data_IF_416618215324
#
_entry.id   IF_416618215324
#
_cell.length_a   1.000
_cell.length_b   1.000
_cell.length_c   1.000
_cell.angle_alpha   90.00
_cell.angle_beta   90.00
_cell.angle_gamma   90.00
#
_symmetry.space_group_name_H-M   'P 1'
#
loop_
_entity.id
_entity.type
_entity.pdbx_description
1 polymer ?
#
# COMPACT_ATOMS: atom_id res chain seq x y z
N UNK A 1 -1.72 8.78 5.63
CA UNK A 1 -2.58 9.79 5.36
C UNK A 1 -3.31 10.61 4.34
N UNK A 2 -4.91 10.13 4.36
CA UNK A 2 -5.38 10.15 3.04
C UNK A 2 -5.29 12.04 2.48
N UNK A 3 -5.54 12.20 1.17
CA UNK A 3 -5.61 13.95 0.93
C UNK A 3 -6.64 13.93 -0.03
N UNK A 4 -7.12 12.62 -0.56
CA UNK A 4 -8.65 12.71 -1.51
C UNK A 4 -8.89 11.61 -1.10
N UNK A 5 -10.47 11.78 -0.66
CA UNK A 5 -11.32 10.31 -0.37
C UNK A 5 -12.87 11.35 -0.51
N UNK A 6 -13.64 10.46 -0.25
CA UNK A 6 -14.91 11.06 -0.26
C UNK A 6 -15.18 11.99 1.20
N UNK A 7 -14.46 11.52 2.70
CA UNK A 7 -15.01 12.51 3.23
C UNK A 7 -14.39 13.50 3.11
N UNK A 8 -13.20 13.50 2.59
CA UNK A 8 -12.13 14.94 2.86
C UNK A 8 -12.57 15.90 2.29
N UNK A 9 -12.91 15.48 0.58
CA UNK A 9 -12.56 16.23 -0.39
C UNK A 9 -14.37 16.34 -1.44
N UNK A 10 -15.38 14.92 -0.86
CA UNK A 10 -16.15 14.62 -1.60
C UNK A 10 -15.89 14.00 -2.99
N UNK A 11 -14.62 13.50 -3.39
CA UNK A 11 -14.22 12.68 -4.04
C UNK A 11 -15.88 11.83 -4.52
N UNK A 12 -16.02 11.38 -5.90
CA UNK A 12 -17.13 10.49 -5.96
C UNK A 12 -16.41 9.33 -7.00
N UNK A 13 -14.58 9.01 -7.18
CA UNK A 13 -14.40 7.62 -7.66
C UNK A 13 -12.96 7.44 -7.35
N UNK A 14 -12.62 8.46 -6.51
CA UNK A 14 -10.83 8.50 -6.39
C UNK A 14 -10.36 8.70 -4.87
N UNK A 15 -9.95 7.89 -4.56
CA UNK A 15 -8.90 7.86 -3.44
C UNK A 15 -7.48 8.71 -3.47
N UNK A 16 -6.96 9.10 -2.66
CA UNK A 16 -5.38 9.67 -2.83
C UNK A 16 -4.92 9.77 -1.36
N UNK A 17 -3.30 8.50 -0.88
CA UNK A 17 -3.47 9.09 0.17
C UNK A 17 -1.47 9.21 0.15
N UNK A 18 -0.49 9.13 1.67
CA UNK A 18 0.39 9.34 1.49
C UNK A 18 0.95 8.41 2.74
N UNK A 19 0.96 7.42 2.44
CA UNK A 19 1.41 6.28 3.56
C UNK A 19 2.85 6.75 3.69
N UNK A 20 3.49 5.98 5.43
CA UNK A 20 4.69 6.54 5.81
C UNK A 20 4.68 4.85 6.79
N UNK A 21 6.10 4.63 6.07
CA UNK A 21 6.35 3.13 7.30
C UNK A 21 7.72 3.71 7.46
N UNK A 22 7.45 3.54 9.13
CA UNK A 22 8.72 3.50 9.59
C UNK A 22 10.06 2.30 9.36
N UNK A 23 11.04 3.39 10.12
CA UNK A 23 12.28 2.08 9.89
C UNK A 23 12.24 0.60 10.08
N UNK A 24 12.32 -0.35 9.37
CA UNK A 24 12.65 -2.08 9.68
C UNK A 24 10.96 -2.03 10.04
N UNK A 25 10.37 -1.53 9.46
CA UNK A 25 8.69 -2.09 10.08
C UNK A 25 7.98 -2.20 8.75
N UNK A 26 6.72 -3.04 8.92
CA UNK A 26 6.07 -3.59 7.49
C UNK A 26 4.71 -3.40 8.44
N UNK A 27 3.70 -3.08 7.12
CA UNK A 27 2.39 -3.12 7.21
C UNK A 27 1.51 -4.38 7.57
N UNK A 28 0.92 -4.44 8.21
CA UNK A 28 0.16 -6.25 8.44
C UNK A 28 -0.35 -6.31 6.79
N UNK A 29 -0.27 -7.59 6.39
CA UNK A 29 -0.97 -8.14 5.27
C UNK A 29 -2.28 -7.74 5.09
N UNK A 30 -2.66 -7.32 4.26
CA UNK A 30 -3.80 -6.98 3.80
C UNK A 30 -4.80 -6.98 2.25
N UNK A 31 -5.72 -6.39 2.14
CA UNK A 31 -6.29 -5.89 0.55
C UNK A 31 -7.54 -5.29 0.73
N UNK A 32 -7.27 -4.63 -0.40
CA UNK A 32 -8.79 -3.42 -0.29
C UNK A 32 -10.03 -4.62 -1.18
N UNK A 33 -11.19 -3.86 -0.45
CA UNK A 33 -12.39 -4.69 -1.45
C UNK A 33 -12.55 -3.69 -2.43
N UNK A 34 -12.93 -3.94 -3.66
CA UNK A 34 -13.56 -3.19 -4.74
C UNK A 34 -12.83 -2.07 -5.45
N UNK A 35 -11.50 -2.61 -5.04
CA UNK A 35 -10.68 -1.32 -6.32
C UNK A 35 -9.31 -2.14 -6.07
N UNK A 36 -8.51 -1.31 -7.31
CA UNK A 36 -7.63 -1.56 -7.63
C UNK A 36 -6.49 -0.12 -6.82
N UNK A 37 -5.12 -0.54 -6.81
CA UNK A 37 -4.26 0.48 -6.24
C UNK A 37 -3.38 0.99 -7.72
N UNK A 38 -2.70 2.23 -7.47
CA UNK A 38 -1.49 2.52 -8.27
C UNK A 38 -0.77 3.10 -6.90
N UNK A 39 0.35 2.87 -7.17
CA UNK A 39 1.49 3.34 -6.16
C UNK A 39 2.71 3.72 -7.14
N UNK A 40 3.18 5.00 -5.69
CA UNK A 40 4.27 5.79 -6.41
C UNK A 40 5.29 5.05 -5.33
N UNK A 41 6.22 5.11 -5.40
CA UNK A 41 7.68 5.40 -4.30
C UNK A 41 8.24 6.03 -4.24
N UNK A 42 8.28 7.49 -3.45
CA UNK A 42 8.67 8.63 -2.91
C UNK A 42 9.96 8.41 -2.80
N UNK A 43 10.06 8.12 -1.81
CA UNK A 43 11.46 7.60 -0.46
C UNK A 43 11.75 6.67 0.09
N UNK A 44 12.99 5.96 0.00
CA UNK A 44 13.89 5.07 0.20
C UNK A 44 13.18 3.89 -0.51
N UNK A 45 13.81 2.48 -0.15
CA UNK A 45 13.61 1.04 -0.78
C UNK A 45 13.50 0.29 0.29
N UNK A 46 12.77 -0.78 -0.57
CA UNK A 46 12.24 -1.58 0.68
C UNK A 46 11.60 -3.03 -0.29
N UNK A 47 11.15 -3.61 0.46
CA UNK A 47 9.88 -4.73 -0.59
C UNK A 47 8.66 -4.63 -0.59
N UNK A 48 7.83 -5.21 -1.68
CA UNK A 48 6.40 -5.32 -1.87
C UNK A 48 5.96 -6.62 -1.70
N UNK A 49 5.61 -7.52 -0.77
CA UNK A 49 5.18 -9.30 -0.51
C UNK A 49 3.94 -8.86 -1.08
N UNK A 50 3.87 -9.73 -2.00
CA UNK A 50 2.15 -9.60 -2.94
C UNK A 50 1.98 -11.14 -2.73
N UNK A 51 0.57 -11.86 -3.10
CA UNK A 51 -0.04 -12.88 -3.00
C UNK A 51 -0.59 -13.53 -1.84
N UNK A 52 -1.34 -14.20 -1.97
CA UNK A 52 -2.49 -15.05 -0.61
C UNK A 52 -1.59 -15.59 0.60
N UNK A 53 -0.29 -16.07 -0.12
CA UNK A 53 0.71 -16.71 0.96
C UNK A 53 1.67 -15.59 1.22
N UNK A 54 1.75 -15.06 0.40
CA UNK A 54 2.98 -13.69 0.40
C UNK A 54 4.24 -14.74 0.06
N UNK A 55 4.26 -14.69 -1.05
CA UNK A 55 4.72 -15.88 -1.55
C UNK A 55 5.86 -15.08 -2.77
N UNK A 56 5.52 -14.09 -3.37
CA UNK A 56 5.80 -12.94 -4.29
C UNK A 56 6.73 -11.50 -3.48
N UNK A 57 7.72 -11.51 -3.72
CA UNK A 57 8.73 -10.45 -3.28
C UNK A 57 9.13 -9.77 -4.42
N UNK A 58 8.57 -8.62 -4.38
CA UNK A 58 9.59 -7.25 -5.39
C UNK A 58 10.05 -6.47 -4.58
N UNK A 59 11.40 -6.18 -5.31
CA UNK A 59 12.41 -5.27 -4.19
C UNK A 59 11.36 -3.95 -5.16
N UNK A 60 11.66 -2.51 -4.59
CA UNK A 60 11.08 -1.29 -4.85
C UNK A 60 11.92 -0.60 -4.66
N UNK A 61 12.07 0.54 -5.42
CA UNK A 61 13.28 1.92 -5.04
C UNK A 61 12.28 3.14 -5.47
N UNK A 62 13.13 4.34 -5.07
CA UNK A 62 12.22 5.54 -5.37
C UNK A 62 11.84 6.01 -6.80
N UNK A 63 10.61 6.42 -7.33
CA UNK A 63 11.10 6.30 -8.88
C UNK A 63 9.76 4.94 -9.14
N UNK A 64 9.77 3.66 -8.86
CA UNK A 64 8.78 2.87 -8.91
C UNK A 64 7.56 3.07 -9.40
N UNK A 65 6.71 2.54 -9.77
CA UNK A 65 5.41 2.58 -10.29
C UNK A 65 5.03 0.98 -9.69
N UNK A 66 3.79 1.04 -9.03
CA UNK A 66 3.40 -0.24 -9.19
C UNK A 66 1.86 -0.71 -8.73
N UNK A 67 1.42 -1.47 -9.70
CA UNK A 67 0.13 -2.23 -9.66
C UNK A 67 -0.52 -2.87 -9.30
N UNK A 68 -1.48 -2.64 -8.32
CA UNK A 68 -2.33 -3.63 -7.25
C UNK A 68 -3.49 -4.05 -7.43
N UNK A 69 -3.79 -4.89 -8.09
CA UNK A 69 -4.64 -5.78 -8.64
C UNK A 69 -5.91 -5.76 -7.19
N UNK A 70 -7.13 -5.84 -7.73
CA UNK A 70 -8.22 -5.79 -6.45
C UNK A 70 -8.36 -6.55 -6.18
N UNK A 71 -8.47 -6.84 -4.39
CA UNK A 71 -8.35 -7.73 -3.47
C UNK A 71 -7.07 -8.91 -3.83
N UNK A 72 -5.97 -7.83 -4.16
CA UNK A 72 -4.61 -8.86 -4.01
C UNK A 72 -4.09 -8.38 -2.27
N UNK A 73 -3.92 -9.90 -1.96
CA UNK A 73 -2.97 -9.59 -0.54
C UNK A 73 -1.75 -8.80 -0.61
N UNK A 74 -1.07 -7.91 -0.40
CA UNK A 74 -0.17 -7.35 -0.02
C UNK A 74 0.53 -6.83 1.32
N UNK A 75 1.49 -6.22 1.32
CA UNK A 75 2.28 -6.17 2.53
C UNK A 75 3.80 -5.26 1.72
N UNK A 76 3.41 -3.87 2.13
CA UNK A 76 4.44 -3.17 2.26
C UNK A 76 5.74 -3.30 3.25
N UNK A 77 7.07 -3.40 2.79
CA UNK A 77 8.45 -3.69 4.18
C UNK A 77 9.26 -2.68 3.81
N UNK A 78 9.59 -1.78 4.91
CA UNK A 78 10.83 -1.08 4.74
C UNK A 78 12.06 -2.10 5.88
N UNK A 79 13.04 -1.66 4.62
CA UNK A 79 14.09 -2.47 4.99
C UNK A 79 15.33 -1.95 5.72
N UNK A 80 14.79 -0.74 5.62
CA UNK A 80 15.75 0.57 5.83
C UNK A 80 15.82 1.23 7.11
N UNK A 81 17.07 1.91 6.85
CA UNK A 81 17.03 2.84 8.44
C UNK A 81 16.02 4.43 8.29
N UNK A 82 15.68 4.58 7.30
CA UNK A 82 14.68 5.74 7.35
C UNK A 82 13.05 5.56 7.20
N UNK A 83 12.22 6.27 7.31
CA UNK A 83 10.99 5.86 6.84
C UNK A 83 11.26 6.47 5.31
N UNK A 84 10.27 4.86 4.43
CA UNK A 84 9.61 4.89 3.61
C UNK A 84 8.41 5.32 3.16
N UNK A 85 8.15 6.14 1.91
CA UNK A 85 7.01 7.00 1.75
C UNK A 85 6.65 6.76 0.37
N UNK A 86 5.07 6.48 0.26
CA UNK A 86 4.38 5.98 -0.84
C UNK A 86 3.74 6.77 -0.68
N UNK A 87 3.32 6.77 -2.34
CA UNK A 87 1.53 7.73 -2.82
C UNK A 87 0.90 6.60 -3.29
N UNK A 88 -0.74 6.17 -2.66
CA UNK A 88 -1.59 5.74 -3.38
C UNK A 88 -2.32 6.01 -3.88
N UNK A 89 -2.63 5.53 -4.82
CA UNK A 89 -3.90 6.04 -5.51
C UNK A 89 -4.78 4.96 -6.11
N UNK A 90 -6.19 4.71 -5.59
CA UNK A 90 -7.18 3.90 -5.59
C UNK A 90 -7.83 4.87 -6.63
N UNK A 91 -9.33 3.64 -7.21
CA UNK A 91 -10.47 3.54 -7.79
C UNK A 91 -11.97 3.82 -6.86
N UNK A 92 -11.47 4.17 -6.17
CA UNK A 92 -12.95 4.21 -5.25
C UNK A 92 -12.65 5.41 -4.12
N UNK A 93 -13.67 6.31 -4.15
CA UNK A 93 -14.24 7.43 -2.89
C UNK A 93 -13.69 7.08 -1.67
N UNK A 94 -13.76 5.55 -1.29
CA UNK A 94 -14.29 4.62 -0.05
C UNK A 94 -13.02 3.43 0.11
N UNK A 95 -12.07 3.72 1.07
CA UNK A 95 -11.42 3.15 1.25
C UNK A 95 -11.58 1.79 2.44
N UNK A 96 -12.27 0.92 1.70
CA UNK A 96 -12.55 -0.78 2.71
C UNK A 96 -11.50 -1.67 2.45
N UNK A 97 -10.68 -1.51 3.42
CA UNK A 97 -9.75 -2.46 4.03
C UNK A 97 -9.39 -4.23 4.85
N UNK A 98 -9.27 -4.79 3.86
CA UNK A 98 -9.13 -6.28 5.22
C UNK A 98 -7.97 -6.49 5.90
N UNK A 99 -7.56 -6.70 6.75
CA UNK A 99 -6.26 -6.60 7.49
C UNK A 99 -6.14 -8.55 7.73
N UNK A 100 -5.11 -8.87 7.56
CA UNK A 100 -4.76 -10.87 7.46
C UNK A 100 -4.24 -10.59 8.94
N UNK A 101 -4.28 -11.34 9.50
CA UNK A 101 -3.18 -11.96 11.09
C UNK A 101 -2.01 -12.40 10.45
N UNK A 102 -0.90 -11.43 10.85
CA UNK A 102 0.51 -12.02 10.51
C UNK A 102 0.70 -13.58 10.77
N UNK A 103 1.23 -14.28 9.83
CA UNK A 103 1.85 -15.67 10.14
C UNK A 103 2.31 -15.85 11.48
N UNK A 104 1.85 -16.83 12.16
CA UNK A 104 2.30 -17.18 13.24
C UNK A 104 3.87 -17.76 13.43
N UNK A 105 4.58 -17.19 13.61
CA UNK A 105 6.22 -17.88 13.68
C UNK A 105 6.23 -19.48 14.16
#
# INVERSE_FOLDING_TARGET
>A
LAGVSEKLTGSTGIHLAVATIPPHCATSPHYHLHCESAIYVVKDHGRFVIGDNLDTELAIDPGDLIYVSAEAVHQPVNDDADDMEIIVARNTPLEIVVELEPAKA
#
